data_IF_826112381421
#
_entry.id   IF_826112381421
#
_cell.length_a   1.000
_cell.length_b   1.000
_cell.length_c   1.000
_cell.angle_alpha   90.00
_cell.angle_beta   90.00
_cell.angle_gamma   90.00
#
_symmetry.space_group_name_H-M   'P 1'
#
loop_
_entity.id
_entity.type
_entity.pdbx_description
1 polymer ?
#
# COMPACT_ATOMS: atom_id res chain seq x y z
N UNK A 1 -30.52 -29.95 -25.29
CA UNK A 1 -31.38 -29.20 -26.08
C UNK A 1 -30.89 -27.48 -26.18
N UNK A 2 -30.45 -27.03 -27.41
CA UNK A 2 -30.28 -25.94 -27.88
C UNK A 2 -30.99 -25.12 -27.23
N UNK A 3 -30.94 -23.44 -26.76
CA UNK A 3 -31.57 -22.43 -27.21
C UNK A 3 -30.75 -21.09 -27.64
N UNK A 4 -30.63 -20.75 -28.92
CA UNK A 4 -30.57 -19.80 -29.80
C UNK A 4 -31.73 -18.47 -29.48
N UNK A 5 -30.19 -17.60 -29.56
CA UNK A 5 -30.72 -16.34 -30.30
C UNK A 5 -31.48 -15.33 -29.40
N UNK A 6 -30.76 -14.28 -28.64
CA UNK A 6 -32.53 -13.20 -28.93
C UNK A 6 -31.31 -11.74 -29.23
N UNK A 7 -31.19 -11.49 -30.83
CA UNK A 7 -30.54 -9.69 -31.10
C UNK A 7 -31.97 -8.74 -30.58
N UNK A 8 -31.12 -7.67 -30.33
CA UNK A 8 -32.22 -6.86 -30.48
C UNK A 8 -31.13 -5.85 -29.97
N UNK A 9 -30.26 -4.45 -30.92
CA UNK A 9 -30.65 -4.11 -32.06
C UNK A 9 -31.93 -2.57 -31.97
N UNK A 10 -31.29 -1.30 -31.00
CA UNK A 10 -31.99 -0.05 -31.58
C UNK A 10 -31.06 0.95 -30.64
N UNK A 11 -30.71 1.68 -31.52
CA UNK A 11 -30.97 2.89 -31.65
C UNK A 11 -29.67 3.57 -30.84
N UNK A 12 -29.25 4.98 -31.90
CA UNK A 12 -29.52 6.07 -32.62
C UNK A 12 -28.84 7.50 -32.58
N UNK A 13 -28.40 8.19 -33.40
CA UNK A 13 -27.44 9.51 -33.43
C UNK A 13 -28.02 10.28 -32.15
N UNK A 14 -26.99 11.45 -32.80
CA UNK A 14 -27.46 12.79 -32.78
C UNK A 14 -27.42 13.38 -31.15
N UNK A 15 -27.31 14.15 -30.72
CA UNK A 15 -27.04 15.79 -31.10
C UNK A 15 -26.21 16.58 -30.31
N UNK A 16 -25.38 17.74 -30.66
CA UNK A 16 -23.95 18.22 -30.70
C UNK A 16 -25.66 19.98 -30.03
N UNK A 17 -25.01 20.39 -28.42
CA UNK A 17 -25.46 21.53 -28.59
C UNK A 17 -24.51 22.77 -28.14
N UNK A 18 -24.36 23.72 -28.81
CA UNK A 18 -23.64 25.04 -28.64
C UNK A 18 -24.13 25.83 -27.35
N UNK A 19 -23.41 26.53 -26.96
CA UNK A 19 -23.84 27.94 -26.74
C UNK A 19 -23.36 28.12 -24.87
N UNK A 20 -21.90 28.59 -24.95
CA UNK A 20 -21.83 30.24 -24.81
C UNK A 20 -22.17 30.95 -23.35
N UNK A 21 -21.34 31.12 -22.47
CA UNK A 21 -21.22 31.96 -21.06
C UNK A 21 -20.33 32.86 -21.46
N UNK A 22 -19.99 34.03 -22.13
CA UNK A 22 -19.16 35.13 -21.94
C UNK A 22 -20.10 36.20 -21.31
N UNK A 23 -19.64 36.69 -20.08
CA UNK A 23 -20.27 37.49 -19.35
C UNK A 23 -19.23 38.09 -18.33
N UNK A 24 -18.72 39.89 -18.42
CA UNK A 24 -17.87 40.40 -18.07
C UNK A 24 -18.04 41.19 -16.30
N UNK A 25 -17.22 41.42 -15.86
CA UNK A 25 -16.78 42.67 -15.11
C UNK A 25 -17.25 42.63 -13.68
N UNK A 26 -15.89 43.12 -12.56
CA UNK A 26 -15.70 43.81 -11.48
C UNK A 26 -16.87 43.03 -10.12
N UNK A 27 -15.87 42.69 -9.28
CA UNK A 27 -15.85 43.87 -8.17
C UNK A 27 -14.42 42.71 -7.57
N UNK A 28 -13.04 43.91 -7.39
CA UNK A 28 -12.37 43.74 -6.10
C UNK A 28 -12.87 44.32 -5.25
N UNK A 29 -12.90 43.82 -3.93
CA UNK A 29 -12.73 44.51 -2.73
C UNK A 29 -11.06 44.25 -1.89
N UNK A 30 -10.59 45.24 -2.11
CA UNK A 30 -9.41 45.12 -1.47
C UNK A 30 -9.74 44.72 0.34
N UNK A 31 -8.35 44.47 0.92
CA UNK A 31 -7.98 44.94 2.46
C UNK A 31 -8.48 44.97 3.04
N UNK A 32 -8.87 44.41 4.37
CA UNK A 32 -8.26 44.32 5.96
C UNK A 32 -8.64 43.37 6.19
N UNK A 33 -8.36 41.99 6.65
CA UNK A 33 -8.46 41.06 7.79
C UNK A 33 -7.10 40.17 7.95
N UNK A 34 -6.07 40.91 7.97
CA UNK A 34 -4.75 40.09 8.76
C UNK A 34 -5.09 39.94 10.21
N UNK A 35 -6.06 38.41 9.92
CA UNK A 35 -5.59 37.81 11.26
C UNK A 35 -4.49 37.97 11.51
N UNK A 36 -3.96 37.50 13.01
CA UNK A 36 -2.70 37.71 13.08
C UNK A 36 -2.20 36.27 13.21
N UNK A 37 -1.56 35.79 12.04
CA UNK A 37 -0.93 34.74 11.82
C UNK A 37 0.14 34.75 12.92
N UNK A 38 -0.47 34.13 14.40
CA UNK A 38 0.69 33.61 15.24
C UNK A 38 1.40 32.78 14.08
N UNK A 39 2.62 33.42 14.41
CA UNK A 39 3.72 32.62 13.92
C UNK A 39 4.12 30.94 14.02
N UNK A 40 3.57 30.00 13.16
CA UNK A 40 3.74 29.03 13.17
C UNK A 40 4.86 28.62 13.85
N UNK A 41 5.13 28.14 15.02
CA UNK A 41 6.54 28.06 15.36
C UNK A 41 7.02 27.35 14.03
N UNK A 42 8.62 27.88 14.23
CA UNK A 42 9.80 27.67 12.83
C UNK A 42 9.64 26.07 13.06
N UNK A 43 10.02 26.04 11.74
CA UNK A 43 9.94 24.18 11.75
C UNK A 43 11.83 23.62 12.41
N UNK A 44 12.13 24.44 12.29
CA UNK A 44 13.19 24.39 13.92
C UNK A 44 12.87 24.02 15.14
N UNK A 45 11.73 24.40 15.27
CA UNK A 45 11.50 24.64 16.74
C UNK A 45 10.34 23.54 17.07
N UNK A 46 10.51 22.38 16.37
CA UNK A 46 9.52 21.33 16.56
C UNK A 46 10.20 19.56 16.12
N UNK A 47 11.54 19.57 16.41
CA UNK A 47 11.80 18.67 16.62
C UNK A 47 12.81 17.95 17.76
N UNK A 48 11.93 18.57 18.55
CA UNK A 48 11.62 17.38 20.15
C UNK A 48 12.27 15.74 19.55
N UNK A 49 13.05 15.04 18.94
CA UNK A 49 13.72 13.84 18.53
C UNK A 49 13.36 12.95 19.80
N UNK A 50 12.31 11.99 19.62
CA UNK A 50 11.99 11.07 21.04
C UNK A 50 13.07 10.39 21.28
N UNK A 51 13.30 10.27 22.17
CA UNK A 51 14.76 9.09 22.71
C UNK A 51 14.50 7.77 22.11
N UNK A 52 15.96 7.65 21.88
CA UNK A 52 15.99 6.40 21.32
C UNK A 52 16.70 5.58 22.25
N UNK A 53 15.42 4.54 22.06
CA UNK A 53 15.03 3.51 23.46
C UNK A 53 15.59 2.25 22.85
N UNK A 54 16.11 0.95 23.42
CA UNK A 54 16.47 -0.84 22.73
C UNK A 54 15.48 -0.45 22.01
N UNK A 55 14.22 -0.94 22.37
CA UNK A 55 12.81 -1.23 22.10
C UNK A 55 12.82 -0.16 20.62
N UNK A 56 12.78 0.92 20.48
CA UNK A 56 12.83 1.49 19.26
C UNK A 56 13.78 1.19 18.22
N UNK A 57 15.21 1.33 18.76
CA UNK A 57 15.78 0.45 18.02
C UNK A 57 15.89 -0.39 17.29
N UNK A 58 15.04 -1.74 18.28
CA UNK A 58 14.44 -2.87 17.63
C UNK A 58 13.51 -2.76 16.46
N UNK A 59 12.55 -1.73 16.98
CA UNK A 59 11.34 -1.29 15.85
C UNK A 59 11.90 -0.73 14.63
N UNK A 60 13.09 -0.18 14.85
CA UNK A 60 13.59 0.37 13.62
C UNK A 60 14.89 -0.57 12.73
N UNK A 61 15.33 -1.57 13.31
CA UNK A 61 16.34 -2.61 12.78
C UNK A 61 15.36 -3.56 11.85
N UNK A 62 13.91 -3.67 12.10
CA UNK A 62 12.96 -5.01 12.04
C UNK A 62 12.56 -3.94 10.54
N UNK A 63 12.18 -3.04 10.71
CA UNK A 63 11.70 -2.03 9.51
C UNK A 63 12.21 -1.99 8.14
N UNK A 64 13.28 -1.65 9.17
CA UNK A 64 15.18 -1.52 8.00
C UNK A 64 15.02 -3.36 6.85
N UNK A 65 15.05 -4.10 7.88
CA UNK A 65 14.86 -5.44 7.50
C UNK A 65 13.62 -5.59 6.10
N UNK A 66 12.70 -5.60 6.86
CA UNK A 66 11.49 -5.73 6.07
C UNK A 66 11.08 -4.41 4.33
N UNK A 67 12.03 -3.13 4.84
CA UNK A 67 12.52 -2.25 3.87
C UNK A 67 13.17 -3.06 2.68
N UNK A 68 13.97 -3.73 2.97
CA UNK A 68 15.38 -4.68 2.15
C UNK A 68 14.16 -5.50 1.47
N UNK A 69 13.85 -6.36 2.21
CA UNK A 69 12.64 -7.64 1.40
C UNK A 69 11.74 -7.07 -0.06
N UNK A 70 11.23 -6.06 0.56
CA UNK A 70 10.45 -4.79 -0.33
C UNK A 70 11.41 -5.13 -1.66
N UNK A 71 12.60 -4.65 -1.05
CA UNK A 71 13.47 -3.54 -2.52
C UNK A 71 13.77 -4.92 -3.32
N UNK A 72 13.84 -6.43 -2.59
CA UNK A 72 14.79 -7.51 -3.30
C UNK A 72 13.46 -8.13 -4.02
N UNK A 73 12.01 -7.85 -3.69
CA UNK A 73 11.14 -8.58 -4.15
C UNK A 73 11.07 -7.79 -5.31
N UNK A 74 10.85 -5.97 -5.32
CA UNK A 74 10.65 -5.25 -6.56
C UNK A 74 11.76 -5.44 -7.59
N UNK A 75 13.06 -5.95 -7.38
CA UNK A 75 14.05 -6.57 -8.50
C UNK A 75 13.70 -7.85 -8.68
N UNK A 76 12.76 -8.56 -8.57
CA UNK A 76 12.66 -10.28 -8.29
C UNK A 76 13.83 -10.88 -7.86
N UNK A 77 14.30 -10.39 -7.07
CA UNK A 77 15.68 -11.62 -6.39
C UNK A 77 15.42 -11.86 -5.01
N UNK A 78 14.62 -13.24 -5.45
CA UNK A 78 13.78 -14.01 -4.61
C UNK A 78 15.08 -14.49 -3.28
N UNK A 79 16.24 -14.74 -4.07
CA UNK A 79 17.38 -15.16 -2.90
C UNK A 79 17.92 -14.36 -1.85
N UNK A 80 17.96 -13.03 -2.32
CA UNK A 80 18.00 -12.15 -1.39
C UNK A 80 17.00 -12.09 -0.27
N UNK A 81 15.83 -11.76 -1.01
CA UNK A 81 13.73 -11.64 0.06
C UNK A 81 14.37 -12.95 0.93
N UNK A 82 14.70 -14.23 0.52
CA UNK A 82 14.73 -15.48 1.44
C UNK A 82 15.67 -15.44 2.35
N UNK A 83 16.95 -14.78 2.33
CA UNK A 83 17.81 -14.46 3.00
C UNK A 83 17.86 -13.54 4.21
N UNK A 84 17.10 -12.24 3.53
CA UNK A 84 16.75 -11.89 4.89
C UNK A 84 15.80 -12.25 5.73
N UNK A 85 14.34 -12.66 5.23
CA UNK A 85 13.73 -13.08 5.94
C UNK A 85 14.35 -14.35 7.08
N UNK A 86 15.14 -15.14 6.50
CA UNK A 86 15.28 -16.10 7.47
C UNK A 86 16.23 -15.36 8.18
N UNK A 87 16.88 -14.21 7.86
CA UNK A 87 17.51 -13.37 8.88
C UNK A 87 16.89 -12.71 9.64
N UNK A 88 15.39 -12.37 9.83
CA UNK A 88 14.49 -11.67 10.27
C UNK A 88 13.62 -12.94 11.97
N UNK A 89 13.58 -14.32 10.73
CA UNK A 89 13.22 -14.96 11.64
C UNK A 89 14.45 -15.25 13.05
N UNK A 90 15.33 -15.64 12.69
CA UNK A 90 16.79 -15.73 13.64
C UNK A 90 16.77 -14.27 14.69
N UNK A 91 17.09 -13.08 14.11
CA UNK A 91 17.44 -11.64 15.00
C UNK A 91 16.23 -11.71 15.93
N UNK A 92 15.06 -12.20 15.03
CA UNK A 92 13.34 -11.28 16.12
C UNK A 92 12.68 -12.68 16.25
N UNK A 93 13.16 -13.87 16.48
CA UNK A 93 12.22 -14.51 16.79
C UNK A 93 11.04 -14.91 18.25
N UNK A 94 11.39 -13.66 18.63
CA UNK A 94 10.08 -13.28 20.02
C UNK A 94 8.96 -13.34 19.32
N UNK A 95 8.01 -13.50 19.99
CA UNK A 95 6.18 -13.18 19.61
C UNK A 95 6.06 -11.32 19.80
N UNK A 96 6.93 -11.38 18.65
CA UNK A 96 6.80 -9.62 18.28
C UNK A 96 5.61 -8.86 17.35
N UNK A 97 5.62 -8.38 17.57
CA UNK A 97 4.46 -7.02 16.98
C UNK A 97 4.40 -6.91 14.98
N UNK A 98 5.34 -7.78 15.05
CA UNK A 98 5.33 -7.97 13.34
C UNK A 98 5.28 -9.74 12.69
N UNK A 99 4.42 -10.43 13.47
CA UNK A 99 4.50 -11.71 13.10
C UNK A 99 3.12 -11.57 11.63
N UNK A 100 2.77 -10.88 11.75
CA UNK A 100 1.59 -10.66 10.53
C UNK A 100 2.93 -10.40 9.31
N UNK A 101 3.83 -9.08 9.16
CA UNK A 101 4.61 -8.61 8.34
C UNK A 101 5.32 -9.60 7.85
N UNK A 102 5.93 -10.27 8.76
CA UNK A 102 6.46 -11.75 8.74
C UNK A 102 5.85 -12.41 8.01
N UNK A 103 5.07 -13.35 7.82
CA UNK A 103 3.99 -13.92 7.57
C UNK A 103 3.69 -13.66 6.18
N UNK A 104 3.18 -12.19 6.23
CA UNK A 104 2.72 -11.40 4.79
C UNK A 104 3.95 -11.69 3.52
N UNK A 105 5.28 -11.62 4.09
CA UNK A 105 6.40 -11.25 3.06
C UNK A 105 6.71 -12.85 2.67
N UNK A 106 6.65 -13.68 3.86
CA UNK A 106 7.22 -15.51 3.54
C UNK A 106 5.85 -15.77 2.26
N UNK A 107 4.97 -15.62 2.91
CA UNK A 107 3.82 -15.87 1.48
C UNK A 107 3.99 -15.26 0.12
N UNK A 108 4.05 -13.90 0.39
CA UNK A 108 4.54 -13.09 -1.01
C UNK A 108 5.42 -13.50 -1.35
N UNK A 109 6.80 -13.80 -0.94
CA UNK A 109 8.27 -14.40 -1.80
C UNK A 109 7.92 -15.93 -1.74
N UNK A 110 6.95 -16.73 -1.60
CA UNK A 110 6.45 -18.15 -2.39
C UNK A 110 5.81 -17.81 -3.33
N UNK A 111 4.79 -17.30 -3.54
CA UNK A 111 4.18 -17.38 -4.79
C UNK A 111 4.61 -16.42 -5.87
N UNK A 112 5.39 -15.43 -5.49
CA UNK A 112 6.43 -14.72 -6.67
C UNK A 112 7.69 -15.74 -7.18
N UNK A 113 8.09 -16.25 -6.71
CA UNK A 113 8.85 -17.42 -6.63
C UNK A 113 8.64 -18.62 -7.39
N UNK A 114 7.37 -19.35 -6.57
CA UNK A 114 7.05 -20.28 -6.55
C UNK A 114 5.28 -20.60 -7.01
N UNK A 115 5.18 -19.91 -7.89
CA UNK A 115 3.33 -20.12 -7.98
C UNK A 115 3.14 -21.47 -8.56
N UNK A 116 1.84 -21.77 -7.23
CA UNK A 116 1.77 -23.50 -7.42
C UNK A 116 0.28 -23.68 -6.50
N UNK A 117 -0.19 -24.63 -6.44
CA UNK A 117 -0.76 -24.41 -5.43
C UNK A 117 -0.98 -24.30 -3.87
N UNK A 118 -0.10 -24.54 -3.71
CA UNK A 118 0.59 -24.76 -2.29
C UNK A 118 1.05 -23.02 -1.65
N UNK A 119 1.46 -22.57 -2.69
CA UNK A 119 1.51 -21.53 -2.26
C UNK A 119 0.11 -20.06 -2.60
N UNK A 120 -0.34 -20.50 -3.51
CA UNK A 120 -2.14 -19.70 -3.88
C UNK A 120 -2.67 -20.09 -2.39
N UNK A 121 -2.57 -21.41 -1.55
CA UNK A 121 -3.25 -21.50 -0.28
C UNK A 121 -2.86 -21.29 1.27
N UNK A 122 -1.19 -21.33 1.00
CA UNK A 122 -0.58 -20.31 1.95
C UNK A 122 -0.98 -18.42 1.45
N UNK A 123 -0.93 -18.13 0.88
CA UNK A 123 -1.67 -16.99 0.38
C UNK A 123 -3.35 -16.87 0.78
N UNK A 124 -4.34 -17.60 0.82
CA UNK A 124 -5.19 -17.47 1.16
C UNK A 124 -5.32 -17.62 2.40
N UNK A 125 -4.87 -18.44 3.31
CA UNK A 125 -4.63 -18.80 4.89
C UNK A 125 -4.44 -17.57 5.29
N UNK A 126 -2.78 -16.33 4.87
CA UNK A 126 -2.86 -15.19 5.27
C UNK A 126 -3.76 -14.47 4.62
N UNK A 127 -5.06 -13.82 3.74
CA UNK A 127 -5.49 -12.93 4.22
C UNK A 127 -7.07 -13.67 4.60
N UNK A 128 -6.95 -15.14 4.71
CA UNK A 128 -8.69 -15.15 5.70
C UNK A 128 -8.22 -14.69 6.90
N UNK A 129 -6.78 -14.80 7.24
CA UNK A 129 -6.44 -14.86 8.71
C UNK A 129 -6.17 -13.58 9.42
N UNK A 130 -5.02 -12.78 8.62
CA UNK A 130 -4.50 -11.56 9.13
C UNK A 130 -5.70 -10.55 8.28
N UNK A 131 -6.25 -10.16 8.69
CA UNK A 131 -7.61 -9.24 8.36
C UNK A 131 -7.08 -7.54 8.37
N UNK A 132 -6.49 -7.39 9.55
CA UNK A 132 -6.05 -5.98 9.67
C UNK A 132 -4.52 -5.87 9.17
N UNK A 133 -3.40 -7.01 8.64
CA UNK A 133 -2.64 -6.54 7.50
C UNK A 133 -2.09 -5.77 6.63
N UNK A 134 -1.36 -5.23 6.78
CA UNK A 134 -1.56 -4.20 5.60
C UNK A 134 -0.72 -4.55 4.48
N UNK A 135 -0.17 -5.92 4.47
CA UNK A 135 0.43 -6.91 3.21
C UNK A 135 -0.99 -7.66 2.59
N UNK A 136 -2.29 -8.01 3.17
CA UNK A 136 -3.16 -8.63 2.70
C UNK A 136 -3.67 -8.24 1.08
N UNK A 137 -3.79 -6.93 0.88
CA UNK A 137 -3.91 -6.74 -0.90
C UNK A 137 -2.90 -6.99 -1.56
N UNK A 138 -1.42 -7.18 -1.11
CA UNK A 138 -0.27 -6.99 -1.76
C UNK A 138 -0.47 -9.03 -2.00
N UNK A 139 -0.66 -9.90 -0.71
CA UNK A 139 -0.55 -11.26 -0.72
C UNK A 139 -1.72 -11.71 -1.67
N UNK A 140 -2.87 -11.51 -1.41
CA UNK A 140 -4.22 -11.61 -2.91
C UNK A 140 -3.97 -10.93 -3.77
N UNK A 141 -3.10 -10.07 -4.26
CA UNK A 141 -2.70 -9.86 -5.74
C UNK A 141 -1.51 -10.50 -6.51
N UNK A 142 -0.82 -11.09 -5.60
CA UNK A 142 0.63 -11.50 -5.80
C UNK A 142 0.12 -13.51 -6.34
N UNK A 143 -0.74 -13.94 -4.84
CA UNK A 143 -1.01 -15.50 -4.66
C UNK A 143 -2.50 -15.88 -5.12
N UNK A 144 -3.35 -15.18 -5.81
CA UNK A 144 -4.90 -15.62 -5.95
C UNK A 144 -5.16 -15.00 -7.16
N UNK A 145 -4.13 -14.74 -8.32
CA UNK A 145 -5.42 -14.30 -9.83
C UNK A 145 -5.89 -15.64 -10.34
#
# INVERSE_FOLDING_TARGET
MNKKHLKLLLGGALAALCCAFVGTLLAEPSDDAQSPLQSAPSIAERVQAHPMTPARQRLNDQRRLFTRVDQALARSDFTEARRLLARHDTDFSETDAWQDWRAGYHALTDCLEHPGAESTAAGQRFVDEQRGSTLRRRVRRACLK
#
